data_IF_637645562893
#
_entry.id   IF_637645562893
#
_cell.length_a   1.000
_cell.length_b   1.000
_cell.length_c   1.000
_cell.angle_alpha   90.00
_cell.angle_beta   90.00
_cell.angle_gamma   90.00
#
_symmetry.space_group_name_H-M   'P 1'
#
loop_
_entity.id
_entity.type
_entity.pdbx_description
1 polymer ?
#
# COMPACT_ATOMS: atom_id res chain seq x y z
N UNK A 1 25.80 -20.78 -0.09
CA UNK A 1 24.19 -20.24 -1.00
C UNK A 1 23.75 -20.86 0.22
N UNK A 2 22.96 -19.10 0.86
CA UNK A 2 21.91 -19.09 1.60
C UNK A 2 21.02 -19.32 0.55
N UNK A 3 20.02 -20.07 0.70
CA UNK A 3 18.83 -20.97 0.13
C UNK A 3 17.65 -19.60 0.09
N UNK A 4 17.15 -18.62 -0.99
CA UNK A 4 16.35 -17.66 -0.69
C UNK A 4 15.23 -18.11 -1.03
N UNK A 5 14.68 -17.62 0.31
CA UNK A 5 13.01 -17.81 0.57
C UNK A 5 12.44 -17.64 -0.32
N UNK A 6 11.30 -18.45 -1.41
CA UNK A 6 10.27 -17.90 -2.04
C UNK A 6 9.31 -16.23 -1.28
N UNK A 7 9.34 -15.53 -2.08
CA UNK A 7 8.82 -14.02 -2.18
C UNK A 7 7.03 -14.90 -1.60
N UNK A 8 6.59 -15.75 -2.04
CA UNK A 8 4.92 -16.25 -2.54
C UNK A 8 5.30 -17.88 -1.80
N UNK A 9 4.34 -17.77 -1.42
CA UNK A 9 4.13 -19.71 -1.12
C UNK A 9 2.51 -20.10 -1.02
N UNK A 10 2.66 -21.13 -1.72
CA UNK A 10 1.09 -21.81 -2.13
C UNK A 10 1.01 -23.04 -1.73
N UNK A 11 0.01 -22.91 -0.77
CA UNK A 11 -0.73 -24.60 -0.11
C UNK A 11 -2.08 -24.77 -0.95
N UNK A 12 -2.57 -25.77 -1.00
CA UNK A 12 -3.94 -26.39 -1.16
C UNK A 12 -4.36 -26.78 -0.01
N UNK A 13 -5.60 -25.85 0.25
CA UNK A 13 -6.78 -25.81 1.68
C UNK A 13 -7.55 -26.84 1.16
N UNK A 14 -8.16 -28.26 2.15
CA UNK A 14 -9.01 -28.18 2.83
C UNK A 14 -10.01 -27.34 3.43
N UNK A 15 -11.43 -27.04 3.03
CA UNK A 15 -11.57 -26.12 3.41
C UNK A 15 -13.25 -26.62 4.77
N UNK A 16 -13.31 -27.58 4.05
CA UNK A 16 -14.32 -28.41 5.29
C UNK A 16 -13.50 -29.24 5.99
N UNK A 17 -13.35 -28.54 6.81
CA UNK A 17 -12.30 -28.77 8.54
C UNK A 17 -13.17 -29.64 9.23
N UNK A 18 -14.37 -30.03 8.98
CA UNK A 18 -15.62 -30.45 10.11
C UNK A 18 -16.06 -31.81 8.98
N UNK A 19 -15.33 -31.63 7.92
CA UNK A 19 -16.11 -33.42 7.15
C UNK A 19 -17.79 -33.08 7.19
N UNK A 20 -18.35 -32.38 7.27
CA UNK A 20 -19.95 -31.92 7.32
C UNK A 20 -20.38 -32.41 5.60
N UNK A 21 -19.41 -32.42 4.30
CA UNK A 21 -20.02 -32.86 3.31
C UNK A 21 -18.70 -34.25 2.61
N UNK A 22 -19.50 -34.69 2.06
CA UNK A 22 -18.94 -35.88 1.21
C UNK A 22 -18.50 -35.57 0.11
N UNK A 23 -18.16 -34.25 -0.02
CA UNK A 23 -17.64 -33.62 -1.11
C UNK A 23 -16.55 -33.02 -0.93
N UNK A 24 -15.43 -33.60 -1.79
CA UNK A 24 -14.29 -32.60 -0.85
C UNK A 24 -14.04 -31.33 -1.62
N UNK A 25 -14.20 -30.62 -0.61
CA UNK A 25 -14.43 -28.73 -1.00
C UNK A 25 -12.96 -28.00 -0.54
N UNK A 26 -12.03 -27.72 -1.63
CA UNK A 26 -10.77 -27.00 -1.12
C UNK A 26 -10.43 -25.91 -2.40
N UNK A 27 -9.60 -25.12 -1.99
CA UNK A 27 -8.79 -23.67 -2.04
C UNK A 27 -7.79 -23.67 -2.43
N UNK A 28 -6.69 -23.04 -3.44
CA UNK A 28 -5.66 -22.42 -3.53
C UNK A 28 -5.02 -21.13 -2.46
N UNK A 29 -4.35 -21.20 -1.44
CA UNK A 29 -3.67 -20.35 -0.59
C UNK A 29 -2.95 -19.79 -1.00
N UNK A 30 -2.42 -18.42 -1.14
CA UNK A 30 -1.36 -17.66 -1.66
C UNK A 30 -0.89 -16.98 -0.44
N UNK A 31 0.22 -16.93 -0.10
CA UNK A 31 0.40 -15.99 1.46
C UNK A 31 2.10 -15.89 1.28
N UNK A 32 2.35 -14.65 2.17
CA UNK A 32 3.97 -14.02 1.92
C UNK A 32 4.92 -15.36 2.57
N UNK A 33 5.98 -15.19 2.16
CA UNK A 33 7.15 -16.37 2.80
C UNK A 33 7.45 -15.86 4.00
N UNK A 34 7.61 -14.65 4.12
CA UNK A 34 8.42 -14.14 5.30
C UNK A 34 7.16 -13.48 5.75
N UNK A 35 7.33 -13.50 7.23
CA UNK A 35 6.45 -12.48 7.73
C UNK A 35 7.35 -10.93 8.28
N UNK A 36 6.91 -9.77 8.22
CA UNK A 36 7.65 -8.33 9.05
C UNK A 36 6.51 -7.55 9.63
N UNK A 37 6.90 -6.92 10.72
CA UNK A 37 6.58 -6.48 11.81
C UNK A 37 6.11 -5.29 10.82
N UNK A 38 6.56 -4.72 9.82
CA UNK A 38 6.80 -3.27 8.96
C UNK A 38 5.87 -3.45 7.97
N UNK A 39 5.18 -4.15 7.82
CA UNK A 39 4.55 -4.60 6.84
C UNK A 39 3.25 -5.42 6.71
N UNK A 40 2.29 -5.21 6.08
CA UNK A 40 0.95 -6.64 5.86
C UNK A 40 1.12 -7.13 5.10
N UNK A 41 0.75 -8.57 5.66
CA UNK A 41 0.99 -9.98 5.65
C UNK A 41 -0.34 -10.04 4.76
N UNK A 42 -0.01 -10.74 3.49
CA UNK A 42 -1.22 -10.82 2.44
C UNK A 42 -1.31 -12.40 2.62
N UNK A 43 -2.64 -12.90 2.16
CA UNK A 43 -3.06 -14.32 1.91
C UNK A 43 -4.53 -14.18 1.02
N UNK A 44 -3.85 -14.62 -0.14
CA UNK A 44 -4.68 -14.31 -1.35
C UNK A 44 -5.24 -16.24 -1.57
N UNK A 45 -6.93 -16.11 -1.40
CA UNK A 45 -7.72 -17.51 -2.03
C UNK A 45 -8.07 -17.19 -3.04
N UNK A 46 -7.75 -18.70 -3.92
CA UNK A 46 -8.30 -18.36 -5.16
C UNK A 46 -9.31 -20.19 -5.26
N UNK A 47 -10.59 -20.16 -5.76
CA UNK A 47 -11.36 -20.90 -5.64
C UNK A 47 -12.44 -21.47 -6.51
N UNK A 48 -12.52 -22.09 -7.30
CA UNK A 48 -13.39 -22.97 -8.11
C UNK A 48 -14.32 -24.33 -7.49
N UNK A 49 -13.90 -24.69 -6.56
CA UNK A 49 -14.07 -26.22 -6.16
C UNK A 49 -14.43 -26.44 -4.69
N UNK A 50 -15.06 -25.16 -3.85
CA UNK A 50 -15.52 -24.80 -2.89
C UNK A 50 -16.85 -24.13 -3.26
N UNK A 51 -17.76 -24.26 -2.03
CA UNK A 51 -18.98 -23.35 -1.47
C UNK A 51 -18.62 -22.38 -0.97
N UNK A 52 -19.04 -20.88 -1.51
CA UNK A 52 -19.11 -19.18 -0.87
C UNK A 52 -19.08 -20.11 0.80
N UNK A 53 -20.37 -20.30 0.89
CA UNK A 53 -20.43 -20.53 2.82
C UNK A 53 -19.72 -21.32 3.61
N UNK A 54 -18.98 -22.12 3.15
CA UNK A 54 -17.60 -23.37 3.63
C UNK A 54 -16.79 -22.07 3.89
N UNK A 55 -16.47 -21.90 2.52
CA UNK A 55 -15.61 -20.76 2.45
C UNK A 55 -15.47 -19.72 3.80
N UNK A 56 -16.35 -18.58 3.24
CA UNK A 56 -16.78 -18.13 4.18
C UNK A 56 -16.80 -18.06 5.67
N UNK A 57 -17.45 -19.38 6.37
CA UNK A 57 -16.76 -19.66 7.86
C UNK A 57 -15.43 -20.04 8.30
N UNK A 58 -14.65 -20.49 7.03
CA UNK A 58 -13.50 -21.04 7.30
C UNK A 58 -12.27 -19.63 7.89
N UNK A 59 -13.02 -18.66 6.86
CA UNK A 59 -12.20 -17.46 6.73
C UNK A 59 -12.85 -16.31 8.26
N UNK A 60 -14.01 -16.33 8.27
CA UNK A 60 -14.62 -16.33 9.59
C UNK A 60 -13.70 -16.84 10.97
N UNK A 61 -13.70 -17.88 11.19
CA UNK A 61 -12.71 -18.89 11.88
C UNK A 61 -11.10 -18.20 11.91
N UNK A 62 -10.49 -17.62 10.98
CA UNK A 62 -9.13 -17.29 11.14
C UNK A 62 -9.54 -15.64 11.31
N UNK A 63 -10.18 -15.43 11.39
CA UNK A 63 -10.48 -13.87 11.62
C UNK A 63 -10.66 -13.85 13.27
N UNK A 64 -11.43 -14.51 13.97
CA UNK A 64 -11.77 -14.95 15.36
C UNK A 64 -10.61 -15.04 15.96
N UNK A 65 -9.73 -15.93 15.32
CA UNK A 65 -8.16 -16.90 15.48
C UNK A 65 -7.14 -15.50 16.10
N UNK A 66 -7.55 -14.79 14.90
CA UNK A 66 -6.61 -13.38 14.78
C UNK A 66 -6.41 -12.92 15.35
N UNK A 67 -7.93 -12.46 15.95
CA UNK A 67 -8.06 -11.35 16.88
C UNK A 67 -7.65 -12.00 18.13
N UNK A 68 -8.17 -12.95 18.81
CA UNK A 68 -7.11 -13.88 20.16
C UNK A 68 -5.68 -13.97 19.75
N UNK A 69 -5.16 -13.73 19.05
CA UNK A 69 -3.34 -13.94 19.23
C UNK A 69 -3.30 -12.41 18.84
N UNK A 70 -3.74 -11.24 18.89
CA UNK A 70 -3.50 -10.00 18.89
C UNK A 70 -3.10 -9.40 17.25
N UNK A 71 -3.88 -10.34 16.39
CA UNK A 71 -3.87 -9.84 15.25
C UNK A 71 -4.94 -9.51 14.47
N UNK A 72 -4.84 -8.24 13.31
CA UNK A 72 -6.20 -8.03 12.69
C UNK A 72 -6.16 -8.52 11.18
N UNK A 73 -7.12 -9.58 11.02
CA UNK A 73 -7.52 -9.76 10.05
C UNK A 73 -8.81 -8.80 9.07
N UNK A 74 -8.92 -8.13 8.10
CA UNK A 74 -9.49 -8.20 7.44
C UNK A 74 -9.63 -8.45 5.90
N UNK A 75 -10.74 -8.69 5.24
CA UNK A 75 -10.47 -8.34 3.85
C UNK A 75 -10.38 -7.15 3.09
N UNK A 76 -9.97 -7.03 2.20
CA UNK A 76 -9.13 -6.49 1.65
C UNK A 76 -9.57 -6.57 0.01
N UNK A 77 -9.69 -5.09 -0.77
CA UNK A 77 -9.38 -4.78 -2.12
C UNK A 77 -8.54 -5.04 -3.16
N UNK A 78 -8.13 -6.31 -3.81
CA UNK A 78 -6.66 -6.97 -4.50
C UNK A 78 -6.23 -5.45 -4.99
N UNK A 79 -7.10 -3.97 -5.86
CA UNK A 79 -6.47 -3.07 -6.04
C UNK A 79 -7.69 -2.13 -6.45
N UNK A 80 -7.22 -1.69 -4.97
CA UNK A 80 -7.59 -0.32 -4.78
C UNK A 80 -7.18 0.87 -5.31
N UNK A 81 -6.49 0.90 -6.24
CA UNK A 81 -6.45 2.04 -6.96
C UNK A 81 -5.87 1.45 -8.79
N UNK A 82 -6.57 0.60 -8.60
CA UNK A 82 -6.81 0.08 -10.38
C UNK A 82 -7.64 0.92 -11.29
N UNK A 83 -6.81 1.63 -12.49
CA UNK A 83 -7.76 2.18 -13.54
C UNK A 83 -8.55 1.54 -13.85
N UNK A 84 -9.85 2.41 -14.57
CA UNK A 84 -11.01 1.87 -14.98
C UNK A 84 -10.47 1.21 -16.71
N UNK A 85 -8.87 1.50 -17.19
CA UNK A 85 -9.06 0.44 -18.07
C UNK A 85 -8.30 -0.41 -18.26
N UNK A 86 -7.78 -1.30 -16.52
CA UNK A 86 -7.45 -2.19 -15.97
C UNK A 86 -8.88 -3.34 -15.92
N UNK A 87 -8.47 -4.75 -15.79
CA UNK A 87 -9.60 -6.18 -15.33
C UNK A 87 -10.10 -5.70 -13.87
N UNK A 88 -9.91 -5.11 -13.48
CA UNK A 88 -9.62 -4.99 -11.55
C UNK A 88 -10.51 -3.37 -11.74
N UNK A 89 -10.21 -2.55 -12.45
CA UNK A 89 -11.14 -1.07 -12.84
C UNK A 89 -12.02 -0.60 -12.14
N UNK A 90 -12.65 -0.24 -11.32
CA UNK A 90 -13.87 0.09 -11.15
C UNK A 90 -14.17 1.47 -11.46
N UNK A 91 -14.99 2.09 -12.76
CA UNK A 91 -14.91 3.42 -12.88
C UNK A 91 -15.34 4.14 -11.88
N UNK A 92 -16.17 3.77 -11.10
CA UNK A 92 -17.07 4.89 -10.13
C UNK A 92 -16.06 4.77 -9.14
N UNK A 93 -14.85 4.22 -9.24
CA UNK A 93 -13.96 3.96 -7.51
C UNK A 93 -12.81 5.61 -7.88
N UNK A 94 -13.35 6.75 -7.67
CA UNK A 94 -12.56 8.11 -7.31
C UNK A 94 -11.33 7.84 -6.13
N UNK A 95 -10.28 7.95 -7.13
CA UNK A 95 -8.88 8.44 -6.40
C UNK A 95 -9.05 9.71 -6.05
N UNK A 96 -8.48 9.72 -4.65
CA UNK A 96 -8.65 10.85 -3.98
C UNK A 96 -7.46 11.35 -4.10
N UNK A 97 -6.66 12.58 -4.68
CA UNK A 97 -5.22 12.95 -4.51
C UNK A 97 -5.27 13.97 -3.42
N UNK A 98 -4.20 13.78 -2.55
CA UNK A 98 -3.83 14.44 -1.52
C UNK A 98 -2.50 15.45 -1.45
N UNK A 99 -2.53 16.49 -2.31
CA UNK A 99 -1.79 17.39 -2.52
C UNK A 99 -0.50 17.59 -1.23
N UNK A 100 0.80 17.11 -0.78
CA UNK A 100 1.57 17.54 0.32
C UNK A 100 2.15 18.97 -0.61
N UNK A 101 2.06 19.69 0.72
CA UNK A 101 2.67 20.92 0.59
C UNK A 101 4.00 21.11 0.94
N UNK A 102 5.22 20.79 -0.17
CA UNK A 102 6.73 20.97 0.06
C UNK A 102 7.22 22.24 0.58
N UNK A 103 6.26 23.45 -0.13
CA UNK A 103 6.93 24.47 -0.29
C UNK A 103 7.34 25.60 1.06
N UNK A 104 6.52 25.17 2.64
CA UNK A 104 6.80 25.46 3.30
C UNK A 104 7.88 25.08 4.10
N UNK A 105 8.71 24.13 3.78
CA UNK A 105 9.80 23.50 4.13
C UNK A 105 10.96 23.85 3.57
N UNK A 106 10.93 24.66 2.35
CA UNK A 106 12.04 25.69 1.92
C UNK A 106 12.56 26.46 2.97
N UNK A 107 14.14 25.98 2.26
CA UNK A 107 14.47 26.95 3.41
C UNK A 107 14.89 28.57 2.39
N UNK A 108 15.05 29.30 3.10
CA UNK A 108 15.28 30.89 2.24
C UNK A 108 16.74 30.66 1.14
N UNK A 109 16.40 30.90 -0.27
CA UNK A 109 17.06 30.66 -1.54
C UNK A 109 16.75 29.06 -1.68
N UNK A 110 16.77 28.57 -1.24
CA UNK A 110 16.75 27.28 -1.94
C UNK A 110 15.23 26.49 -2.82
N UNK A 111 15.68 26.38 -4.20
CA UNK A 111 14.25 25.77 -4.97
C UNK A 111 13.66 24.69 -4.50
N UNK A 112 14.62 23.78 -3.88
CA UNK A 112 14.02 22.57 -3.83
C UNK A 112 14.59 22.22 -2.34
N UNK A 113 13.68 21.22 -1.71
CA UNK A 113 13.27 20.72 -0.26
C UNK A 113 15.06 19.65 -0.30
N UNK A 114 15.90 19.50 -0.94
CA UNK A 114 17.05 18.70 -0.88
C UNK A 114 17.78 18.99 -1.51
N UNK A 115 18.12 20.20 -1.96
CA UNK A 115 19.23 20.94 -2.40
C UNK A 115 20.66 20.77 -2.05
N UNK A 116 20.79 20.27 -0.90
CA UNK A 116 21.89 19.60 -0.12
C UNK A 116 22.84 18.47 -0.59
N UNK A 117 21.63 17.71 -1.69
CA UNK A 117 22.28 16.27 -2.12
C UNK A 117 22.13 15.99 -3.21
N UNK A 118 22.94 14.99 -3.82
CA UNK A 118 22.50 15.11 -5.42
C UNK A 118 21.28 15.40 -5.73
N UNK A 119 21.30 16.09 -7.33
CA UNK A 119 19.59 15.95 -7.63
C UNK A 119 19.36 14.26 -7.97
N UNK A 120 20.12 13.79 -8.32
CA UNK A 120 19.64 12.21 -9.32
C UNK A 120 18.54 11.56 -7.82
N UNK A 121 19.20 11.73 -6.72
CA UNK A 121 18.67 11.38 -5.48
C UNK A 121 17.25 11.97 -4.83
N UNK A 122 16.85 13.09 -5.47
CA UNK A 122 15.95 13.92 -4.88
C UNK A 122 14.34 12.98 -4.76
N UNK A 123 13.86 12.04 -5.90
CA UNK A 123 12.35 11.17 -5.67
C UNK A 123 13.26 9.94 -4.61
N UNK A 124 13.89 9.40 -4.60
CA UNK A 124 14.23 8.52 -3.62
C UNK A 124 14.07 9.20 -2.25
N UNK A 125 14.45 10.43 -1.81
CA UNK A 125 14.50 11.01 -0.08
C UNK A 125 13.41 11.48 -0.55
N UNK A 126 12.54 12.09 -1.48
CA UNK A 126 10.96 12.10 -1.01
C UNK A 126 10.13 11.31 -1.10
N UNK A 127 10.73 10.05 -1.50
CA UNK A 127 9.88 8.64 -0.96
C UNK A 127 9.93 8.50 0.49
N UNK A 128 11.24 8.27 1.19
CA UNK A 128 11.37 8.10 2.42
C UNK A 128 11.02 9.38 3.22
N UNK A 129 10.77 10.77 2.82
CA UNK A 129 10.04 11.63 3.58
C UNK A 129 8.51 11.43 3.71
N UNK A 130 8.32 10.73 2.29
CA UNK A 130 6.33 10.70 2.24
C UNK A 130 6.28 9.25 2.97
N UNK A 131 7.27 7.93 2.73
CA UNK A 131 6.99 7.06 3.37
C UNK A 131 7.06 7.05 5.15
N UNK A 132 8.20 8.50 5.61
CA UNK A 132 8.56 8.66 6.91
C UNK A 132 6.89 9.40 7.33
N UNK A 133 5.74 10.33 6.86
CA UNK A 133 4.44 10.85 6.92
C UNK A 133 3.73 9.58 7.26
N UNK A 134 3.81 8.46 6.11
CA UNK A 134 2.71 7.47 6.04
C UNK A 134 2.79 6.73 7.21
N UNK A 135 4.31 6.67 7.33
CA UNK A 135 4.02 5.94 9.12
C UNK A 135 3.78 6.29 10.22
N UNK A 136 4.04 7.84 10.27
CA UNK A 136 3.57 8.65 11.76
C UNK A 136 2.13 8.57 11.71
N UNK A 137 1.37 8.27 10.82
CA UNK A 137 0.52 7.98 10.36
C UNK A 137 -0.51 6.20 10.63
N UNK A 138 0.46 5.77 10.77
CA UNK A 138 -0.49 4.04 11.00
C UNK A 138 -0.16 3.61 10.06
N UNK A 139 0.39 4.09 8.93
CA UNK A 139 0.54 3.36 7.83
C UNK A 139 1.40 2.05 7.34
N UNK A 140 1.69 1.12 7.25
CA UNK A 140 2.19 0.02 6.63
C UNK A 140 2.12 -0.73 5.69
N UNK A 141 3.29 -0.72 4.88
CA UNK A 141 3.72 -1.18 3.46
C UNK A 141 2.69 -2.40 3.02
N UNK A 142 2.26 -2.05 2.08
CA UNK A 142 1.07 -3.47 1.08
C UNK A 142 2.25 -3.95 0.73
N UNK A 143 2.84 -4.72 0.95
CA UNK A 143 3.91 -5.54 0.05
C UNK A 143 2.90 -6.13 -1.36
N UNK A 144 2.66 -5.65 -2.53
CA UNK A 144 1.84 -6.47 -2.94
C UNK A 144 2.60 -8.04 -3.84
N UNK A 145 1.86 -8.93 -3.37
CA UNK A 145 2.77 -10.17 -3.57
C UNK A 145 2.63 -10.57 -5.63
N UNK A 146 3.36 -10.24 -6.13
CA UNK A 146 2.23 -11.18 -7.51
C UNK A 146 1.34 -12.26 -7.65
N UNK A 147 0.52 -12.01 -8.28
CA UNK A 147 -0.67 -13.49 -7.99
C UNK A 147 0.13 -14.13 -9.48
N UNK A 148 -0.03 -15.23 -8.98
CA UNK A 148 0.38 -16.55 -10.69
C UNK A 148 -0.34 -16.21 -12.01
N UNK A 149 -1.57 -14.81 -11.59
CA UNK A 149 -1.57 -14.49 -12.77
C UNK A 149 -1.09 -13.01 -13.03
N UNK A 150 -0.37 -12.83 -13.73
CA UNK A 150 0.35 -11.74 -14.08
C UNK A 150 -0.42 -10.72 -14.74
N UNK A 151 -0.79 -9.50 -14.23
CA UNK A 151 -1.20 -8.35 -14.47
C UNK A 151 0.10 -7.32 -14.15
N UNK A 152 0.48 -6.53 -14.95
CA UNK A 152 1.47 -5.26 -15.58
C UNK A 152 0.91 -4.72 -13.67
N UNK A 153 1.62 -5.26 -12.41
CA UNK A 153 1.56 -4.32 -11.46
C UNK A 153 2.20 -3.04 -11.64
N UNK A 154 1.40 -1.69 -11.61
CA UNK A 154 1.86 -0.31 -11.41
C UNK A 154 2.98 -0.83 -10.18
N UNK A 155 3.96 -0.50 -10.62
CA UNK A 155 5.08 -0.60 -9.26
C UNK A 155 5.33 0.53 -8.79
N UNK A 156 4.06 1.25 -8.39
CA UNK A 156 4.11 2.06 -7.12
C UNK A 156 4.05 1.63 -5.49
N UNK A 157 4.68 2.37 -4.74
CA UNK A 157 4.62 1.71 -3.62
C UNK A 157 2.91 1.86 -2.85
N UNK A 158 2.49 0.62 -2.28
CA UNK A 158 1.17 1.55 -2.03
C UNK A 158 0.96 0.64 -0.36
N UNK A 159 0.49 1.70 0.22
CA UNK A 159 0.55 0.82 2.30
C UNK A 159 -1.17 1.28 2.70
N UNK A 160 -0.88 0.30 3.49
CA UNK A 160 -2.83 0.03 4.29
C UNK A 160 -2.58 1.28 5.45
N UNK A 161 -3.37 1.28 6.10
CA UNK A 161 -3.57 1.77 7.49
C UNK A 161 -3.61 0.76 8.04
N UNK A 162 -3.03 0.68 9.81
CA UNK A 162 -2.97 -0.45 10.64
C UNK A 162 -4.44 -0.95 11.14
N UNK A 163 -5.67 -0.05 10.49
CA UNK A 163 -7.21 -0.26 11.06
C UNK A 163 -7.56 -1.27 9.60
N UNK A 164 -6.60 -1.21 8.86
CA UNK A 164 -7.40 -1.74 7.78
C UNK A 164 -8.69 -0.75 6.60
N UNK A 165 -8.97 0.32 7.48
CA UNK A 165 -10.04 0.95 6.86
C UNK A 165 -9.57 1.92 5.43
N UNK A 166 -8.29 1.96 4.99
CA UNK A 166 -8.26 3.07 3.80
C UNK A 166 -6.50 2.70 3.36
N UNK A 167 -6.50 2.78 2.20
CA UNK A 167 -5.18 2.66 1.46
C UNK A 167 -4.82 4.43 1.21
N UNK A 168 -3.14 4.03 0.95
CA UNK A 168 -2.66 4.80 0.26
C UNK A 168 -1.54 4.74 -0.63
N UNK A 169 -1.10 5.23 -1.86
CA UNK A 169 -0.23 4.84 -2.88
C UNK A 169 0.41 6.17 -3.45
N UNK A 170 1.77 5.95 -3.52
CA UNK A 170 2.44 7.22 -4.36
C UNK A 170 2.26 6.80 -5.65
N UNK A 171 2.21 8.43 -5.96
CA UNK A 171 1.89 8.27 -7.32
C UNK A 171 3.04 8.16 -8.11
N UNK A 172 3.80 7.85 -8.00
CA UNK A 172 5.34 7.45 -9.04
C UNK A 172 5.61 5.98 -8.53
N UNK A 173 6.50 5.70 -9.54
CA UNK A 173 7.15 4.13 -9.67
C UNK A 173 8.14 4.35 -8.74
N UNK A 174 9.00 3.47 -7.57
CA UNK A 174 10.22 3.12 -7.56
C UNK A 174 11.07 3.06 -8.45
N UNK A 175 11.49 3.66 -9.27
CA UNK A 175 12.92 3.93 -10.32
C UNK A 175 13.99 2.70 -10.20
N UNK A 176 13.35 1.98 -10.74
CA UNK A 176 14.43 0.85 -11.04
C UNK A 176 16.09 1.14 -11.30
N UNK A 177 17.15 1.85 -10.54
CA UNK A 177 18.26 2.33 -10.40
C UNK A 177 18.90 0.84 -11.28
N UNK A 178 18.59 0.43 -12.14
CA UNK A 178 18.78 -0.90 -13.08
C UNK A 178 19.74 -0.17 -13.94
N UNK A 179 21.30 -0.01 -14.32
CA UNK A 179 22.32 0.70 -15.10
C UNK A 179 21.92 -0.12 -16.70
N UNK A 180 21.25 -0.25 -17.22
CA UNK A 180 20.96 -0.52 -18.51
C UNK A 180 20.21 0.47 -19.36
N UNK A 181 21.13 0.81 -20.17
CA UNK A 181 20.53 1.38 -21.34
C UNK A 181 19.59 1.20 -22.01
N UNK A 182 18.14 1.74 -22.20
CA UNK A 182 17.46 1.82 -22.63
C UNK A 182 17.81 1.44 -24.08
N UNK A 183 17.33 0.07 -24.55
CA UNK A 183 17.18 -0.44 -25.52
C UNK A 183 16.02 0.02 -26.15
N UNK A 184 16.64 1.71 -27.24
CA UNK A 184 15.66 1.52 -27.58
C UNK A 184 14.25 1.44 -28.74
N UNK A 185 13.61 0.96 -28.39
CA UNK A 185 11.89 0.52 -29.06
C UNK A 185 11.90 1.10 -29.68
N UNK A 186 11.75 1.10 -31.00
CA UNK A 186 11.43 2.20 -32.24
C UNK A 186 10.15 1.87 -32.67
N UNK A 187 8.94 2.59 -31.92
CA UNK A 187 8.01 2.95 -32.21
C UNK A 187 7.43 3.77 -32.46
N UNK A 188 6.89 3.83 -33.18
CA UNK A 188 6.83 5.24 -34.15
C UNK A 188 5.27 6.03 -33.91
N UNK A 189 4.75 5.36 -32.44
CA UNK A 189 3.42 6.37 -32.46
C UNK A 189 2.97 6.63 -30.99
N UNK A 190 3.84 7.69 -30.78
CA UNK A 190 2.80 8.83 -29.82
C UNK A 190 3.62 10.03 -29.71
N UNK A 191 2.93 11.13 -30.47
CA UNK A 191 3.59 12.68 -30.44
C UNK A 191 2.80 13.19 -28.73
N UNK A 192 3.74 13.80 -28.34
CA UNK A 192 3.58 14.69 -27.11
C UNK A 192 3.74 13.39 -25.93
N UNK A 193 4.49 12.38 -25.84
CA UNK A 193 5.11 12.32 -24.17
C UNK A 193 6.03 13.03 -24.10
N UNK A 194 4.95 14.47 -23.04
CA UNK A 194 6.08 14.84 -22.27
C UNK A 194 7.24 14.11 -21.14
N UNK A 195 8.11 14.46 -21.25
CA UNK A 195 8.95 13.57 -20.65
C UNK A 195 8.91 13.81 -18.66
N UNK A 196 7.65 14.60 -18.77
CA UNK A 196 7.24 15.12 -17.36
C UNK A 196 6.15 14.70 -17.16
N UNK A 197 5.25 13.34 -17.07
CA UNK A 197 4.15 13.52 -16.50
C UNK A 197 4.71 13.96 -15.43
N UNK A 198 4.15 15.22 -14.97
CA UNK A 198 3.89 15.51 -14.02
C UNK A 198 3.75 14.84 -12.41
N UNK A 199 4.80 14.13 -11.92
CA UNK A 199 5.14 13.28 -10.45
C UNK A 199 4.40 14.56 -9.51
N UNK A 200 3.64 14.70 -9.49
CA UNK A 200 2.50 15.50 -8.55
C UNK A 200 3.33 14.83 -7.09
N UNK A 201 3.68 16.17 -6.10
CA UNK A 201 3.95 15.38 -4.79
C UNK A 201 2.53 16.18 -3.82
N UNK A 202 2.49 14.19 -3.52
CA UNK A 202 1.12 13.59 -2.74
C UNK A 202 1.14 12.59 -2.67
N UNK A 203 -0.29 12.22 -2.13
CA UNK A 203 -0.76 10.77 -1.86
C UNK A 203 -2.20 10.36 -2.84
N UNK A 204 -1.91 9.46 -3.37
CA UNK A 204 -3.67 8.70 -3.65
C UNK A 204 -3.80 8.51 -2.64
N UNK A 205 -5.80 7.99 -2.08
CA UNK A 205 -6.07 7.64 -0.86
C UNK A 205 -7.02 6.80 -1.62
N UNK A 206 -7.57 5.85 -0.91
CA UNK A 206 -8.71 5.06 -1.41
C UNK A 206 -9.63 4.40 0.26
N UNK A 207 -10.46 3.93 -0.04
CA UNK A 207 -11.26 3.43 0.99
C UNK A 207 -11.54 2.22 0.98
N UNK A 208 -11.27 1.05 1.73
CA UNK A 208 -11.52 -0.58 1.84
C UNK A 208 -13.16 -0.53 1.68
N UNK A 209 -13.49 -0.70 0.65
CA UNK A 209 -14.61 -1.21 0.65
C UNK A 209 -15.04 -2.56 0.47
N UNK A 210 -14.27 -3.40 1.00
CA UNK A 210 -14.57 -4.79 1.61
C UNK A 210 -14.65 -5.28 3.58
N UNK A 211 -14.29 -3.54 3.93
CA UNK A 211 -14.79 -3.57 5.64
C UNK A 211 -16.12 -3.43 5.75
N UNK A 212 -16.69 -4.74 5.88
CA UNK A 212 -18.30 -4.14 6.51
C UNK A 212 -18.45 -4.28 7.86
N UNK A 213 -19.49 -4.13 8.00
CA UNK A 213 -19.85 -4.40 9.58
C UNK A 213 -19.23 -5.67 10.04
N UNK A 214 -19.72 -6.52 9.25
CA UNK A 214 -19.26 -8.24 10.21
C UNK A 214 -17.36 -8.58 10.20
N UNK A 215 -16.87 -7.32 9.38
CA UNK A 215 -15.18 -7.62 10.07
C UNK A 215 -14.78 -6.16 10.91
N UNK A 216 -15.74 -5.85 11.36
CA UNK A 216 -15.64 -4.11 12.12
C UNK A 216 -15.09 -4.81 13.60
N UNK A 217 -13.69 -4.41 14.39
CA UNK A 217 -13.65 -4.85 15.47
C UNK A 217 -13.51 -3.54 16.53
N UNK A 218 -13.08 -3.33 17.49
CA UNK A 218 -12.18 -2.15 18.34
C UNK A 218 -11.07 -1.73 17.93
N UNK A 219 -9.93 -2.60 17.03
CA UNK A 219 -9.09 -2.17 16.32
C UNK A 219 -9.33 -1.48 14.90
N UNK A 220 -10.33 -1.99 14.17
CA UNK A 220 -10.68 -1.37 12.86
C UNK A 220 -11.18 0.39 13.06
N UNK A 221 -11.16 0.58 14.29
CA UNK A 221 -12.06 2.12 14.13
C UNK A 221 -13.56 1.93 14.25
N UNK A 222 -14.34 2.97 14.14
CA UNK A 222 -15.41 3.62 13.86
C UNK A 222 -15.88 3.86 12.53
N UNK A 223 -17.37 3.90 11.94
CA UNK A 223 -17.69 4.15 10.68
C UNK A 223 -17.16 5.56 10.50
N UNK A 224 -16.90 6.85 11.26
CA UNK A 224 -16.33 8.17 11.40
C UNK A 224 -14.97 8.15 10.71
N UNK A 225 -13.73 6.99 11.61
CA UNK A 225 -12.83 7.26 11.78
C UNK A 225 -12.34 7.46 10.31
N UNK A 226 -12.40 6.80 9.23
CA UNK A 226 -11.92 7.24 7.78
C UNK A 226 -11.96 8.39 7.69
N UNK A 227 -13.31 8.91 7.82
CA UNK A 227 -13.24 10.45 7.38
C UNK A 227 -12.71 11.26 8.59
N UNK A 228 -12.07 11.01 9.34
CA UNK A 228 -11.42 11.87 10.84
C UNK A 228 -9.82 11.83 9.90
N UNK A 229 -9.51 10.80 10.10
CA UNK A 229 -8.02 10.20 9.40
C UNK A 229 -7.88 10.79 8.02
N UNK A 230 -8.90 10.95 7.17
CA UNK A 230 -8.81 11.68 5.95
C UNK A 230 -8.51 13.22 6.13
N UNK A 231 -9.67 14.28 6.97
CA UNK A 231 -9.19 15.19 7.25
C UNK A 231 -8.06 15.58 7.83
N UNK A 232 -7.71 15.02 9.05
CA UNK A 232 -6.54 15.06 9.76
C UNK A 232 -5.12 14.61 8.75
N UNK A 233 -5.07 13.89 8.09
CA UNK A 233 -3.68 13.84 7.22
C UNK A 233 -4.03 14.87 6.00
N UNK A 234 -5.10 15.34 5.68
CA UNK A 234 -5.33 16.21 4.51
C UNK A 234 -4.48 17.47 5.34
N UNK A 235 -5.21 18.19 6.64
CA UNK A 235 -4.86 19.28 7.73
C UNK A 235 -3.19 18.72 7.53
N UNK A 236 -2.71 17.97 7.83
CA UNK A 236 -1.52 17.96 8.17
C UNK A 236 -0.44 18.17 6.73
N UNK A 237 -0.84 17.41 5.80
CA UNK A 237 -0.58 17.50 4.33
C UNK A 237 -0.37 19.24 3.98
N UNK A 238 -1.11 20.42 4.21
CA UNK A 238 -1.49 21.23 3.90
C UNK A 238 -0.93 22.61 4.80
N UNK A 239 0.51 21.92 5.82
CA UNK A 239 0.93 22.59 7.25
C UNK A 239 0.01 23.37 8.31
N UNK A 240 -1.10 22.86 8.46
CA UNK A 240 -1.95 23.44 9.38
C UNK A 240 -1.38 23.66 10.58
N UNK A 241 -1.45 24.35 11.21
CA UNK A 241 -0.84 24.81 12.83
C UNK A 241 0.61 24.37 13.01
N UNK A 242 1.45 24.10 11.47
CA UNK A 242 2.97 24.15 11.52
C UNK A 242 3.24 23.03 11.53
N UNK A 243 2.07 21.75 11.70
CA UNK A 243 2.26 20.28 12.43
C UNK A 243 3.69 19.84 11.21
N UNK A 244 3.81 20.21 9.77
CA UNK A 244 4.39 19.71 8.60
C UNK A 244 6.06 19.99 9.33
N UNK A 245 5.88 21.58 9.58
CA UNK A 245 7.37 22.35 9.54
C UNK A 245 7.97 21.60 10.86
N UNK A 246 7.20 21.16 11.49
CA UNK A 246 7.53 20.93 13.02
C UNK A 246 7.56 19.60 13.22
N UNK A 247 7.23 18.28 11.99
CA UNK A 247 7.76 17.09 11.59
C UNK A 247 8.80 17.24 11.02
N UNK A 248 9.11 17.83 9.95
CA UNK A 248 10.44 18.06 9.12
C UNK A 248 11.60 18.70 10.22
N UNK A 249 11.30 19.30 10.66
CA UNK A 249 12.72 20.11 11.50
C UNK A 249 12.97 18.58 13.20
N UNK A 250 11.80 17.73 13.21
CA UNK A 250 12.22 16.96 13.75
C UNK A 250 12.76 15.68 13.12
N UNK A 251 12.50 15.84 11.45
CA UNK A 251 13.10 14.49 10.65
C UNK A 251 14.72 14.88 10.71
N UNK A 252 14.96 16.20 10.36
CA UNK A 252 16.20 16.83 10.42
C UNK A 252 16.71 16.18 11.77
N UNK A 253 16.51 16.63 12.77
CA UNK A 253 17.17 16.51 13.91
C UNK A 253 17.93 15.18 14.26
N UNK A 254 17.03 14.06 14.46
CA UNK A 254 16.87 12.27 14.10
C UNK A 254 18.27 12.20 13.25
N UNK A 255 18.44 12.71 11.85
CA UNK A 255 19.15 12.69 11.24
C UNK A 255 20.52 13.07 11.08
N UNK A 256 20.73 14.19 12.01
CA UNK A 256 21.69 14.88 12.25
C UNK A 256 22.57 13.91 13.59
N UNK A 257 21.00 13.79 14.43
CA UNK A 257 22.23 12.85 16.12
C UNK A 257 21.94 11.01 15.47
N UNK A 258 21.97 10.87 14.14
CA UNK A 258 21.97 9.61 13.30
C UNK A 258 23.64 9.56 12.85
N UNK A 259 23.78 10.54 12.61
CA UNK A 259 25.61 10.94 11.58
C UNK A 259 26.60 10.63 12.13
N UNK A 260 27.32 9.59 12.36
CA UNK A 260 28.80 9.09 13.16
C UNK A 260 29.30 10.37 13.44
#
# INVERSE_FOLDING_TARGET
MAATVPEQRTVTLDVDVNNRTDRLEWCSCYYHGNFSLNAAFEIKLHWMAVTAAVLFEMVQGWHRKATSCGFLLVPVLEGPFALPSYLYGDPLRAQLFIPLNVSCLLKEGSEHLFDSFEPETYWDRMHLFQEAIAHRFGFVQDKYSASAFNFPAENKPQYIHVTGTVFLQLPYSKRKFSGQQRRRRNSTSSANQNMFCEERIGYNWAYNTMLTKTWRSSATGDEKFADRLLRDFTDFCVNRDNRLVTFWASCLEKMHASAP
#
